data_IF_493936401611
#
_entry.id   IF_493936401611
#
_cell.length_a   1.000
_cell.length_b   1.000
_cell.length_c   1.000
_cell.angle_alpha   90.00
_cell.angle_beta   90.00
_cell.angle_gamma   90.00
#
_symmetry.space_group_name_H-M   'P 1'
#
loop_
_entity.id
_entity.type
_entity.pdbx_description
1 polymer ?
#
# COMPACT_ATOMS: atom_id res chain seq x y z
N UNK A 1 -33.69 -68.08 -37.14
CA UNK A 1 -32.57 -67.20 -36.47
C UNK A 1 -32.00 -65.95 -36.66
N UNK A 2 -32.51 -65.08 -35.56
CA UNK A 2 -32.34 -63.81 -35.49
C UNK A 2 -31.51 -63.37 -35.33
N UNK A 3 -31.13 -61.82 -36.43
CA UNK A 3 -29.98 -61.51 -36.29
C UNK A 3 -30.20 -59.62 -35.75
N UNK A 4 -29.63 -59.69 -34.45
CA UNK A 4 -29.36 -58.43 -33.76
C UNK A 4 -28.05 -57.69 -34.36
N UNK A 5 -28.49 -56.70 -35.08
CA UNK A 5 -27.48 -55.50 -35.44
C UNK A 5 -27.25 -54.42 -34.30
N UNK A 6 -25.94 -54.13 -32.85
CA UNK A 6 -25.74 -53.25 -31.90
C UNK A 6 -25.56 -52.39 -32.51
N UNK A 7 -26.14 -51.02 -33.20
CA UNK A 7 -25.47 -50.19 -33.72
C UNK A 7 -25.06 -49.40 -32.26
N UNK A 8 -23.75 -49.21 -31.94
CA UNK A 8 -23.58 -48.24 -30.44
C UNK A 8 -23.42 -47.02 -31.22
N UNK A 9 -24.17 -46.01 -30.86
CA UNK A 9 -24.17 -44.27 -30.78
C UNK A 9 -23.78 -44.03 -29.76
N UNK A 10 -22.05 -43.39 -30.37
CA UNK A 10 -21.07 -43.11 -29.42
C UNK A 10 -21.38 -41.47 -29.63
N UNK A 11 -22.01 -40.80 -28.56
CA UNK A 11 -22.32 -39.39 -28.62
C UNK A 11 -20.99 -38.49 -27.82
N UNK A 12 -20.47 -37.98 -28.70
CA UNK A 12 -19.09 -36.67 -28.40
C UNK A 12 -19.69 -35.78 -27.94
N UNK A 13 -19.54 -35.73 -26.32
CA UNK A 13 -20.36 -34.33 -25.73
C UNK A 13 -18.77 -33.79 -25.53
N UNK A 14 -18.72 -32.80 -26.71
CA UNK A 14 -17.70 -31.79 -26.76
C UNK A 14 -17.67 -30.82 -25.73
N UNK A 15 -16.53 -30.93 -24.93
CA UNK A 15 -16.71 -29.61 -23.61
C UNK A 15 -16.01 -28.93 -24.57
N UNK A 16 -16.99 -27.53 -24.46
CA UNK A 16 -16.49 -26.58 -24.93
C UNK A 16 -15.72 -25.39 -23.96
N UNK A 17 -14.49 -25.36 -24.07
CA UNK A 17 -13.55 -24.97 -22.72
C UNK A 17 -13.46 -23.32 -23.40
N UNK A 18 -13.93 -22.07 -22.75
CA UNK A 18 -13.76 -21.10 -22.76
C UNK A 18 -12.55 -20.99 -22.26
N UNK A 19 -11.22 -20.71 -23.37
CA UNK A 19 -10.15 -20.09 -23.14
C UNK A 19 -10.51 -18.63 -22.56
N UNK A 20 -10.85 -18.19 -21.33
CA UNK A 20 -10.57 -17.28 -20.95
C UNK A 20 -9.61 -16.50 -21.28
N UNK A 21 -9.24 -15.72 -22.30
CA UNK A 21 -8.02 -15.07 -22.66
C UNK A 21 -7.78 -14.25 -21.55
N UNK A 22 -6.10 -14.49 -20.83
CA UNK A 22 -5.51 -13.65 -19.60
C UNK A 22 -5.44 -12.43 -19.93
N UNK A 23 -6.25 -11.76 -19.05
CA UNK A 23 -6.48 -10.42 -19.12
C UNK A 23 -4.67 -9.74 -18.96
N UNK A 24 -4.52 -9.32 -19.82
CA UNK A 24 -3.31 -8.41 -19.82
C UNK A 24 -3.18 -7.38 -18.55
N UNK A 25 -2.89 -6.99 -18.16
CA UNK A 25 -2.57 -5.84 -17.04
C UNK A 25 -1.89 -4.77 -17.93
N UNK A 26 -2.89 -3.39 -17.89
CA UNK A 26 -2.26 -2.75 -18.95
C UNK A 26 -1.50 -1.49 -17.94
N UNK A 27 -0.33 -1.01 -18.28
CA UNK A 27 0.51 -0.44 -17.77
C UNK A 27 1.04 0.93 -18.35
N UNK A 28 0.56 2.39 -17.72
CA UNK A 28 0.81 3.52 -18.63
C UNK A 28 1.79 4.25 -17.66
N UNK A 29 2.87 5.11 -18.55
CA UNK A 29 3.75 6.47 -17.79
C UNK A 29 2.77 6.95 -18.01
N UNK A 30 3.00 7.92 -16.59
CA UNK A 30 2.76 9.29 -16.30
C UNK A 30 3.64 10.29 -15.87
N UNK A 31 3.74 11.26 -16.67
CA UNK A 31 4.39 12.77 -16.50
C UNK A 31 5.41 11.99 -14.83
N UNK A 32 6.38 11.89 -14.59
CA UNK A 32 7.38 11.63 -14.06
C UNK A 32 7.31 12.88 -13.12
N UNK A 33 7.19 12.95 -11.50
CA UNK A 33 7.69 13.92 -10.71
C UNK A 33 8.94 14.68 -11.05
N UNK A 34 8.54 16.51 -10.81
CA UNK A 34 9.89 17.22 -11.48
C UNK A 34 10.80 17.21 -10.09
N UNK A 35 11.63 15.84 -10.38
CA UNK A 35 12.72 15.64 -9.84
C UNK A 35 13.88 14.75 -10.36
N UNK A 36 14.99 14.80 -9.97
CA UNK A 36 15.79 13.88 -10.36
C UNK A 36 15.81 12.26 -10.24
N UNK A 37 15.94 11.88 -8.75
CA UNK A 37 15.82 11.06 -8.22
C UNK A 37 14.93 10.01 -7.73
N UNK A 38 13.69 11.45 -7.22
CA UNK A 38 12.04 10.72 -6.63
C UNK A 38 12.13 10.69 -5.42
N UNK A 39 11.17 10.30 -4.45
CA UNK A 39 11.08 9.98 -2.95
C UNK A 39 10.54 8.54 -3.06
N UNK A 40 10.77 8.46 -1.82
CA UNK A 40 10.06 7.17 -0.98
C UNK A 40 9.02 7.60 0.20
N UNK A 41 8.16 7.00 0.70
CA UNK A 41 7.56 6.95 1.47
C UNK A 41 6.63 8.45 1.85
N UNK A 42 6.32 8.59 -0.21
CA UNK A 42 5.26 9.80 -0.08
C UNK A 42 4.31 9.86 0.51
N UNK A 43 2.97 10.92 0.45
CA UNK A 43 1.71 10.73 0.41
C UNK A 43 1.08 10.94 -0.90
N UNK A 44 0.14 10.34 -1.04
CA UNK A 44 -0.60 10.68 -2.52
C UNK A 44 -2.25 10.51 -1.91
N UNK A 45 -3.18 11.42 -2.51
CA UNK A 45 -4.37 11.52 -2.55
C UNK A 45 -4.97 12.27 -3.86
N UNK A 46 -6.19 12.01 -3.96
CA UNK A 46 -7.10 12.88 -4.84
C UNK A 46 -8.03 13.95 -4.10
N UNK A 47 -8.04 15.43 -4.63
CA UNK A 47 -9.24 16.30 -4.27
C UNK A 47 -9.44 17.10 -5.66
N UNK A 48 -10.59 17.34 -5.96
CA UNK A 48 -11.56 17.68 -6.67
C UNK A 48 -10.84 16.99 -8.34
N UNK A 49 -10.68 15.89 -8.74
CA UNK A 49 -9.95 14.92 -9.15
C UNK A 49 -8.55 15.61 -9.73
N UNK A 50 -8.07 16.51 -8.68
CA UNK A 50 -6.27 16.49 -8.66
C UNK A 50 -6.18 15.50 -8.19
N UNK A 51 -4.14 14.80 -8.87
CA UNK A 51 -3.90 13.68 -7.95
C UNK A 51 -2.78 14.89 -7.28
N UNK A 52 -2.62 14.92 -6.42
CA UNK A 52 -1.65 15.68 -5.12
C UNK A 52 -1.06 14.75 -4.51
N UNK A 53 0.52 15.10 -4.22
CA UNK A 53 1.25 14.11 -3.68
C UNK A 53 2.08 15.20 -2.85
N UNK A 54 3.08 14.63 -1.80
CA UNK A 54 3.54 15.60 -0.56
C UNK A 54 4.27 14.38 0.38
N UNK A 55 5.14 15.58 0.47
CA UNK A 55 6.35 15.04 1.17
C UNK A 55 7.23 14.05 0.57
N UNK A 56 7.31 13.09 1.73
CA UNK A 56 8.46 11.90 0.99
C UNK A 56 10.10 12.01 1.35
N UNK A 57 10.61 11.03 1.45
CA UNK A 57 12.30 11.27 1.31
C UNK A 57 13.18 10.41 0.54
N UNK A 58 14.70 11.28 0.66
CA UNK A 58 15.27 11.12 -0.39
C UNK A 58 16.98 10.81 0.37
N UNK A 59 18.04 10.37 -0.93
CA UNK A 59 19.00 10.97 -0.11
C UNK A 59 19.79 11.65 -1.31
N UNK A 60 20.11 13.15 -1.54
CA UNK A 60 20.43 13.89 -2.52
C UNK A 60 21.54 14.02 -2.61
N UNK A 61 22.54 13.90 -1.85
CA UNK A 61 24.24 13.86 -1.85
C UNK A 61 24.84 12.78 -2.44
N UNK A 62 24.94 11.73 -1.45
CA UNK A 62 25.41 10.97 -1.57
C UNK A 62 24.31 9.33 -1.11
N UNK A 63 24.63 8.49 -1.37
CA UNK A 63 23.81 6.77 -0.90
C UNK A 63 24.45 6.61 0.19
N UNK A 64 23.03 5.55 1.13
CA UNK A 64 23.42 5.50 2.36
C UNK A 64 24.38 4.64 2.80
N UNK A 65 25.10 3.76 1.68
CA UNK A 65 25.82 3.05 1.75
C UNK A 65 27.91 3.78 1.51
N UNK A 66 27.19 4.91 0.99
CA UNK A 66 28.38 6.00 1.06
C UNK A 66 28.36 7.40 2.41
N UNK A 67 27.75 7.11 3.00
CA UNK A 67 27.10 7.84 4.16
C UNK A 67 26.58 8.81 4.09
N UNK A 68 25.38 8.60 3.13
CA UNK A 68 24.20 9.84 2.59
C UNK A 68 23.54 9.97 3.26
N UNK A 69 23.28 11.56 3.74
CA UNK A 69 22.13 11.60 5.02
C UNK A 69 20.76 11.77 4.12
N UNK A 70 19.95 11.08 4.81
CA UNK A 70 18.07 10.95 4.47
C UNK A 70 17.75 12.39 4.79
N UNK A 71 17.15 12.72 4.13
CA UNK A 71 15.72 14.41 3.94
C UNK A 71 14.55 13.96 3.63
N UNK A 72 13.95 14.64 4.57
CA UNK A 72 12.65 14.68 4.35
C UNK A 72 12.59 15.75 3.81
N UNK A 73 11.00 16.00 3.21
CA UNK A 73 10.84 17.12 2.35
C UNK A 73 8.91 17.31 2.24
N UNK A 74 8.72 18.71 2.70
CA UNK A 74 7.25 19.47 3.15
C UNK A 74 6.84 19.64 1.76
N UNK A 75 7.94 19.55 0.40
CA UNK A 75 7.24 20.28 -0.50
C UNK A 75 5.69 19.59 -1.47
N UNK A 76 4.57 20.21 -1.90
CA UNK A 76 3.83 19.75 -2.72
C UNK A 76 3.60 20.15 -3.78
N UNK A 77 2.74 18.50 -4.78
CA UNK A 77 2.80 18.98 -5.88
C UNK A 77 1.31 18.37 -6.62
N UNK A 78 0.84 19.34 -7.51
CA UNK A 78 -0.61 18.81 -8.02
C UNK A 78 -0.44 18.52 -9.60
N UNK A 79 -0.96 17.27 -9.81
CA UNK A 79 -0.68 16.85 -10.90
C UNK A 79 -2.21 17.70 -12.31
N UNK A 80 -2.03 18.93 -12.85
CA UNK A 80 -3.16 19.84 -13.97
C UNK A 80 -3.41 18.87 -15.03
N UNK A 81 -4.69 19.00 -14.86
CA UNK A 81 -5.21 17.97 -16.80
C UNK A 81 -4.53 17.20 -16.62
N UNK A 82 -3.98 16.03 -15.55
CA UNK A 82 -3.51 14.78 -16.06
C UNK A 82 -2.23 15.01 -16.62
N UNK A 83 -1.53 16.32 -17.07
CA UNK A 83 -0.12 16.58 -17.55
C UNK A 83 0.91 17.39 -16.85
N UNK A 84 0.62 18.02 -16.07
CA UNK A 84 1.73 18.84 -15.99
C UNK A 84 1.57 19.22 -14.19
N UNK A 85 2.53 19.00 -13.80
CA UNK A 85 3.01 19.24 -12.37
C UNK A 85 3.16 20.40 -11.82
N UNK A 86 2.65 20.68 -11.28
CA UNK A 86 2.86 22.36 -10.37
C UNK A 86 2.89 22.26 -9.09
N UNK A 87 4.08 22.93 -8.54
CA UNK A 87 4.41 22.86 -7.72
C UNK A 87 3.54 23.66 -6.84
N UNK A 88 2.90 23.22 -5.23
CA UNK A 88 2.22 24.36 -4.62
C UNK A 88 2.57 25.19 -3.92
N UNK A 89 2.21 26.17 -3.59
CA UNK A 89 2.69 27.60 -2.53
C UNK A 89 2.59 27.14 -1.14
N UNK A 90 1.61 26.08 -0.42
CA UNK A 90 1.99 25.79 0.74
C UNK A 90 2.59 24.43 1.03
N UNK A 91 2.94 23.79 2.15
CA UNK A 91 4.01 23.38 2.16
C UNK A 91 3.05 22.26 3.54
N UNK A 92 3.98 21.41 3.74
CA UNK A 92 3.40 20.26 4.91
C UNK A 92 3.63 21.11 6.18
N UNK A 93 3.23 20.66 7.93
CA UNK A 93 3.53 21.60 8.66
C UNK A 93 5.16 21.13 8.68
N UNK A 94 5.59 19.74 8.69
CA UNK A 94 6.88 19.47 8.89
C UNK A 94 7.39 18.68 7.71
N UNK A 95 8.89 18.88 7.08
CA UNK A 95 9.32 17.68 6.46
C UNK A 95 8.65 15.97 6.74
N UNK A 96 7.98 15.07 6.04
CA UNK A 96 7.79 14.19 6.49
C UNK A 96 7.38 12.92 5.65
N UNK A 97 6.92 11.81 5.47
CA UNK A 97 6.73 10.64 5.08
C UNK A 97 6.72 9.49 6.20
N UNK A 98 6.36 8.37 4.97
CA UNK A 98 6.16 7.15 5.37
C UNK A 98 5.20 7.02 6.68
N UNK A 99 4.31 8.11 6.52
CA UNK A 99 3.38 7.77 6.70
C UNK A 99 1.60 7.23 6.04
N UNK A 100 0.11 7.04 6.21
CA UNK A 100 -0.53 6.73 5.90
C UNK A 100 -1.13 7.90 4.92
N UNK A 101 -1.78 7.69 3.94
CA UNK A 101 -2.69 8.67 2.93
C UNK A 101 -4.06 7.92 2.68
N UNK A 102 -5.33 8.83 3.24
CA UNK A 102 -6.44 8.26 2.64
C UNK A 102 -7.12 9.64 1.71
N UNK A 103 -8.29 9.01 0.68
CA UNK A 103 -8.99 10.25 -0.03
C UNK A 103 -10.29 10.34 0.01
N UNK A 104 -10.83 10.61 0.81
CA UNK A 104 -12.14 10.63 1.08
C UNK A 104 -13.11 12.20 0.93
N UNK A 105 -14.21 12.09 0.09
CA UNK A 105 -14.62 13.24 -0.26
C UNK A 105 -13.59 14.30 -1.46
N UNK A 106 -13.39 15.00 -0.78
CA UNK A 106 -12.04 16.02 -2.10
C UNK A 106 -11.33 16.13 -0.96
N UNK A 107 -10.92 15.79 0.19
CA UNK A 107 -10.23 16.02 1.28
C UNK A 107 -8.89 14.76 1.01
N UNK A 108 -7.50 14.86 1.34
CA UNK A 108 -6.87 13.92 1.35
C UNK A 108 -6.29 14.06 2.53
N UNK A 109 -6.03 13.07 3.63
CA UNK A 109 -6.40 12.93 5.13
C UNK A 109 -4.50 12.15 5.11
N UNK A 110 -3.62 13.05 5.52
CA UNK A 110 -2.16 12.47 6.30
C UNK A 110 -2.71 11.96 7.33
N UNK A 111 -1.61 11.20 7.97
CA UNK A 111 -2.02 10.61 9.29
C UNK A 111 -0.49 9.70 9.36
N UNK A 112 -0.09 10.14 10.84
CA UNK A 112 1.33 10.16 11.25
C UNK A 112 2.60 9.53 9.90
N UNK A 113 3.73 8.96 10.26
CA UNK A 113 4.48 9.08 9.50
C UNK A 113 5.90 9.25 10.66
N UNK A 114 6.70 9.99 9.68
CA UNK A 114 8.23 9.84 10.35
C UNK A 114 8.79 11.27 9.77
N UNK A 115 9.95 11.94 10.35
CA UNK A 115 11.14 12.73 9.99
C UNK A 115 12.46 12.62 10.41
N UNK A 116 13.11 13.25 10.56
CA UNK A 116 14.28 13.63 11.35
C UNK A 116 14.37 13.54 12.60
N UNK A 117 13.12 14.45 13.11
CA UNK A 117 13.15 14.68 14.84
C UNK A 117 11.86 13.14 15.54
N UNK A 118 11.75 12.30 14.27
CA UNK A 118 11.36 10.82 15.01
C UNK A 118 9.50 10.45 14.41
N UNK A 119 8.96 9.50 15.15
CA UNK A 119 7.73 9.92 14.23
C UNK A 119 6.32 10.62 14.60
N UNK A 120 5.67 10.81 13.89
CA UNK A 120 4.26 11.61 14.27
C UNK A 120 3.31 11.40 14.60
N UNK A 121 2.23 11.54 15.42
CA UNK A 121 0.94 11.57 15.87
C UNK A 121 0.44 12.81 15.01
N UNK A 122 0.62 13.27 14.39
CA UNK A 122 -0.09 14.65 13.61
C UNK A 122 -1.02 13.60 12.47
N UNK A 123 -2.32 14.59 12.50
CA UNK A 123 -2.99 14.05 11.50
C UNK A 123 -3.64 15.17 10.44
N UNK A 124 -3.42 15.43 9.39
CA UNK A 124 -3.72 16.63 8.75
C UNK A 124 -4.23 16.14 7.55
N UNK A 125 -5.50 17.33 6.81
CA UNK A 125 -6.44 17.13 5.97
C UNK A 125 -6.02 18.26 4.96
N UNK A 126 -6.05 17.95 3.86
CA UNK A 126 -6.13 18.96 2.59
C UNK A 126 -6.77 19.12 1.66
N UNK A 127 -7.65 20.17 1.10
CA UNK A 127 -8.53 20.13 -0.03
C UNK A 127 -7.99 21.16 -0.85
N UNK A 128 -7.81 20.86 -1.82
CA UNK A 128 -7.72 21.18 -3.36
C UNK A 128 -9.14 22.47 -3.28
N UNK A 129 -8.71 24.03 -3.46
CA UNK A 129 -9.91 24.58 -3.77
C UNK A 129 -10.25 24.97 -5.41
N UNK A 130 -8.98 24.95 -5.98
CA UNK A 130 -9.03 25.03 -7.51
C UNK A 130 -7.89 26.28 -7.79
N UNK A 131 -6.95 26.73 -6.71
CA UNK A 131 -5.83 27.63 -6.53
C UNK A 131 -4.76 26.91 -5.49
N UNK A 132 -5.18 26.74 -4.40
CA UNK A 132 -4.54 26.60 -3.15
C UNK A 132 -4.90 25.46 -2.55
N UNK A 133 -4.33 24.92 -1.32
CA UNK A 133 -4.47 23.86 -0.37
C UNK A 133 -5.13 24.51 0.84
N UNK A 134 -6.38 24.06 1.16
CA UNK A 134 -7.04 24.38 2.35
C UNK A 134 -6.88 23.92 3.15
N UNK A 135 -6.34 23.88 4.74
CA UNK A 135 -5.53 23.00 5.45
C UNK A 135 -6.80 22.68 6.69
N UNK A 136 -6.88 21.81 7.03
CA UNK A 136 -7.88 20.99 8.33
C UNK A 136 -7.15 20.28 9.24
N UNK A 137 -7.52 20.39 10.42
CA UNK A 137 -6.66 19.35 11.50
C UNK A 137 -8.01 18.01 12.06
N UNK A 138 -7.45 17.07 12.38
CA UNK A 138 -8.43 15.97 12.61
C UNK A 138 -7.61 15.82 13.87
N UNK A 139 -8.48 14.85 15.05
CA UNK A 139 -7.76 14.04 16.04
C UNK A 139 -6.58 13.42 15.66
N UNK A 140 -5.52 13.93 16.54
CA UNK A 140 -4.11 13.28 16.67
C UNK A 140 -4.06 11.91 16.60
N UNK A 141 -3.66 10.90 15.89
CA UNK A 141 -2.99 9.81 17.11
C UNK A 141 -2.72 9.41 18.43
N UNK A 142 -3.46 8.46 19.02
CA UNK A 142 -3.42 8.30 20.43
C UNK A 142 -1.65 8.10 20.58
N UNK A 143 -0.75 7.74 19.79
CA UNK A 143 0.37 7.46 19.83
C UNK A 143 0.95 7.72 17.97
N UNK A 144 2.71 8.49 18.45
CA UNK A 144 3.54 8.81 17.29
C UNK A 144 3.69 7.13 16.34
N UNK A 145 3.11 7.38 15.35
CA UNK A 145 3.40 6.10 14.38
C UNK A 145 3.77 6.38 13.20
N UNK A 146 4.58 5.30 12.53
CA UNK A 146 5.24 5.38 10.70
C UNK A 146 5.48 4.56 10.41
N UNK A 147 5.54 3.98 9.05
CA UNK A 147 5.58 2.39 8.68
C UNK A 147 4.59 1.28 8.60
N UNK A 148 3.04 1.86 8.88
CA UNK A 148 2.11 1.24 8.97
C UNK A 148 1.45 1.46 7.68
N UNK A 149 -0.08 0.61 7.53
CA UNK A 149 -0.53 0.51 6.55
C UNK A 149 -2.10 1.40 6.97
N UNK A 150 -2.65 1.83 5.84
CA UNK A 150 -4.67 2.11 6.51
C UNK A 150 -4.98 2.28 5.19
N UNK A 151 -6.30 1.85 5.59
CA UNK A 151 -7.09 2.00 4.50
C UNK A 151 -8.53 2.79 5.03
N UNK A 152 -9.53 3.28 3.83
CA UNK A 152 -10.74 3.83 4.52
C UNK A 152 -12.11 2.57 3.62
N UNK A 153 -12.88 2.63 4.83
CA UNK A 153 -13.95 1.82 4.51
C UNK A 153 -15.14 2.75 4.85
N UNK A 154 -16.08 2.70 4.05
CA UNK A 154 -17.24 3.73 4.04
C UNK A 154 -16.45 5.39 4.89
N UNK A 155 -16.87 5.39 5.79
CA UNK A 155 -16.14 7.05 7.13
C UNK A 155 -15.59 6.08 7.45
N UNK A 156 -14.95 5.60 7.83
CA UNK A 156 -13.84 4.91 8.81
C UNK A 156 -11.98 4.66 8.04
N UNK A 157 -11.68 5.61 8.72
CA UNK A 157 -10.27 5.21 8.65
C UNK A 157 -9.65 3.64 9.45
N UNK A 158 -9.10 2.91 8.79
CA UNK A 158 -8.56 1.62 9.77
C UNK A 158 -6.98 1.90 9.54
N UNK A 159 -6.53 2.13 10.63
CA UNK A 159 -4.41 2.02 10.17
C UNK A 159 -4.11 0.27 10.99
N UNK A 160 -3.09 -0.19 10.41
CA UNK A 160 -2.57 -1.21 11.05
C UNK A 160 -0.79 -1.55 11.03
N UNK A 161 -0.62 -1.96 12.54
CA UNK A 161 0.83 -2.07 12.89
C UNK A 161 1.89 -0.67 12.81
N UNK A 162 3.14 -0.66 12.62
CA UNK A 162 3.76 0.36 12.35
C UNK A 162 5.04 0.31 13.66
N UNK A 163 5.33 1.30 14.07
CA UNK A 163 6.16 1.53 15.53
C UNK A 163 5.93 3.27 15.88
N UNK A 164 6.28 3.13 17.37
CA UNK A 164 6.03 4.63 17.75
C UNK A 164 7.52 5.60 18.10
N UNK A 165 8.75 5.08 17.55
CA UNK A 165 9.65 5.49 17.51
C UNK A 165 10.44 4.23 16.40
N UNK A 166 11.48 5.26 15.66
CA UNK A 166 12.43 4.33 14.91
C UNK A 166 13.14 3.09 15.29
N UNK A 167 13.78 3.17 16.71
CA UNK A 167 14.20 1.87 17.09
C UNK A 167 12.99 1.15 18.07
N UNK A 168 11.71 1.76 17.96
CA UNK A 168 10.83 0.96 18.40
C UNK A 168 10.42 -0.52 17.59
N UNK A 169 10.15 -1.88 18.34
CA UNK A 169 9.38 -2.92 18.13
C UNK A 169 8.16 -2.68 17.22
N UNK A 170 8.19 -3.32 16.61
CA UNK A 170 6.59 -3.58 15.75
C UNK A 170 5.34 -3.69 16.51
N UNK A 171 4.40 -2.99 15.90
CA UNK A 171 3.22 -2.92 16.64
C UNK A 171 1.91 -3.94 16.00
N UNK A 172 1.23 -4.16 17.04
CA UNK A 172 -0.06 -5.35 16.90
C UNK A 172 -0.80 -4.82 16.29
N UNK A 173 -1.00 -3.18 17.05
CA UNK A 173 -2.17 -2.12 17.66
C UNK A 173 -2.78 -1.91 16.08
N UNK A 174 -4.20 -1.90 15.90
CA UNK A 174 -4.72 -1.10 15.12
C UNK A 174 -6.04 -0.11 15.69
N UNK A 175 -5.78 1.05 14.97
CA UNK A 175 -6.19 2.29 15.15
C UNK A 175 -7.78 2.42 14.03
N UNK A 176 -8.39 2.85 14.64
CA UNK A 176 -9.57 3.36 13.73
C UNK A 176 -9.99 4.76 14.04
N UNK A 177 -10.82 5.88 13.02
CA UNK A 177 -11.42 6.86 13.29
C UNK A 177 -12.60 7.04 12.54
N UNK A 178 -13.50 7.76 12.90
CA UNK A 178 -14.92 7.73 12.75
C UNK A 178 -14.79 9.56 12.44
N UNK A 179 -14.99 9.01 10.46
CA UNK A 179 -14.94 10.64 9.98
C UNK A 179 -16.35 11.43 10.26
N UNK A 180 -17.45 10.89 10.74
CA UNK A 180 -18.50 10.72 11.06
C UNK A 180 -18.57 11.75 12.56
N UNK A 181 -17.83 11.11 13.32
CA UNK A 181 -17.73 11.74 14.53
C UNK A 181 -16.07 12.03 15.12
N UNK A 182 -15.60 12.59 14.69
CA UNK A 182 -14.43 13.75 14.35
C UNK A 182 -14.27 13.77 16.50
N UNK A 183 -14.99 14.20 16.98
CA UNK A 183 -14.92 14.35 18.32
C UNK A 183 -15.00 13.11 19.58
N UNK A 184 -15.08 12.12 19.12
CA UNK A 184 -14.55 10.28 19.79
C UNK A 184 -13.48 10.64 19.20
N UNK A 185 -12.77 10.98 18.34
CA UNK A 185 -11.01 10.86 18.06
C UNK A 185 -10.95 9.52 18.05
N UNK A 186 -9.49 8.92 18.22
CA UNK A 186 -9.29 7.53 17.55
C UNK A 186 -9.42 6.25 18.39
N UNK A 187 -10.08 5.06 18.11
CA UNK A 187 -10.43 4.51 18.85
C UNK A 187 -9.13 2.89 18.15
N UNK A 188 -8.78 2.20 19.28
CA UNK A 188 -7.90 0.81 19.54
C UNK A 188 -9.31 -0.23 19.05
N UNK A 189 -9.31 -0.98 17.50
CA UNK A 189 -9.85 -2.17 17.50
C UNK A 189 -9.18 -3.10 18.42
N UNK A 190 -10.09 -4.50 18.17
CA UNK A 190 -9.71 -5.93 18.91
C UNK A 190 -8.67 -6.00 18.18
N UNK A 191 -7.87 -7.15 18.90
CA UNK A 191 -6.47 -7.73 19.01
C UNK A 191 -6.71 -8.56 17.62
N UNK A 192 -5.79 -7.67 16.70
CA UNK A 192 -5.51 -8.85 15.48
C UNK A 192 -4.75 -9.73 15.65
N UNK A 193 -5.02 -11.09 15.30
CA UNK A 193 -4.68 -12.29 15.09
C UNK A 193 -3.03 -12.36 14.61
N UNK A 194 -2.24 -12.93 15.05
CA UNK A 194 -0.65 -13.06 14.17
C UNK A 194 0.54 -12.18 14.97
N UNK A 195 1.51 -11.91 14.53
CA UNK A 195 2.64 -11.13 14.97
C UNK A 195 2.43 -9.68 14.84
N UNK A 196 3.02 -8.78 15.48
CA UNK A 196 2.96 -7.28 15.40
C UNK A 196 3.92 -7.34 13.83
N UNK A 197 3.84 -6.13 13.13
CA UNK A 197 4.61 -5.70 11.84
C UNK A 197 4.93 -4.47 11.76
N UNK A 198 5.79 -4.07 10.94
CA UNK A 198 6.22 -2.81 10.34
C UNK A 198 5.73 -3.14 8.71
N UNK A 199 5.27 -2.05 7.81
CA UNK A 199 5.40 -1.98 6.29
C UNK A 199 4.37 -2.89 6.42
N UNK A 200 3.19 -3.15 6.65
CA UNK A 200 2.38 -4.00 5.84
C UNK A 200 1.68 -3.90 4.68
N UNK A 201 0.55 -4.45 4.03
CA UNK A 201 0.07 -4.02 2.85
C UNK A 201 -1.33 -4.28 3.30
N UNK A 202 -2.04 -3.39 2.66
CA UNK A 202 -3.52 -3.11 2.79
C UNK A 202 -4.57 -3.06 1.57
N UNK A 203 -5.52 -3.55 1.23
CA UNK A 203 -6.45 -2.81 0.12
C UNK A 203 -8.22 -3.01 1.18
N UNK A 204 -8.75 -2.43 0.12
CA UNK A 204 -10.50 -2.11 0.64
C UNK A 204 -11.07 -3.16 -0.69
N UNK A 205 -11.88 -3.83 -0.06
CA UNK A 205 -13.17 -4.59 -1.21
C UNK A 205 -14.53 -4.28 -0.78
N UNK A 206 -15.82 -4.06 -1.04
CA UNK A 206 -16.53 -4.63 -0.72
C UNK A 206 -17.19 -4.36 0.78
N UNK A 207 -16.71 -3.10 1.38
CA UNK A 207 -16.81 -2.97 2.75
C UNK A 207 -16.06 -3.66 4.05
N UNK A 208 -15.00 -4.04 3.18
CA UNK A 208 -14.18 -4.76 4.06
C UNK A 208 -12.42 -4.70 4.04
N UNK A 209 -11.61 -4.58 5.09
CA UNK A 209 -10.06 -4.53 4.98
C UNK A 209 -9.33 -5.66 4.75
N UNK A 210 -8.80 -5.29 4.21
CA UNK A 210 -7.71 -6.69 4.04
C UNK A 210 -6.35 -6.51 4.01
N UNK A 211 -5.82 -7.22 5.14
CA UNK A 211 -4.22 -7.00 5.36
C UNK A 211 -3.08 -8.08 5.08
N UNK A 212 -2.32 -7.82 4.96
CA UNK A 212 -1.44 -8.66 3.97
C UNK A 212 -0.04 -8.65 4.48
N UNK A 213 0.97 -9.71 4.75
CA UNK A 213 2.30 -9.76 5.18
C UNK A 213 3.06 -8.36 5.98
N UNK A 214 3.77 -7.46 5.48
CA UNK A 214 4.84 -7.10 5.99
C UNK A 214 5.74 -7.56 6.49
N UNK A 215 6.85 -7.19 7.70
CA UNK A 215 7.47 -7.52 8.30
C UNK A 215 7.85 -7.47 9.99
N UNK A 216 8.45 -8.09 11.05
CA UNK A 216 9.17 -8.23 11.89
C UNK A 216 10.26 -8.68 12.22
N UNK A 217 10.68 -8.90 13.50
CA UNK A 217 11.94 -9.39 13.78
C UNK A 217 11.72 -10.82 14.63
N UNK A 218 12.54 -11.80 13.92
CA UNK A 218 12.46 -13.27 14.72
C UNK A 218 14.06 -13.89 15.52
N UNK A 219 14.18 -14.44 16.13
CA UNK A 219 14.95 -14.98 16.53
C UNK A 219 15.25 -16.45 16.36
N UNK A 220 16.39 -16.84 15.55
CA UNK A 220 16.47 -18.63 15.59
C UNK A 220 16.99 -19.33 16.68
N UNK A 221 16.70 -20.74 16.55
CA UNK A 221 17.09 -21.39 18.10
C UNK A 221 18.76 -21.13 18.59
N UNK A 222 19.91 -20.30 18.00
CA UNK A 222 21.31 -19.63 18.20
C UNK A 222 20.69 -18.71 18.93
N UNK A 223 19.53 -18.00 19.06
CA UNK A 223 19.48 -16.63 19.43
C UNK A 223 20.10 -15.78 18.78
N UNK A 224 19.75 -15.51 17.35
CA UNK A 224 20.33 -14.60 16.35
C UNK A 224 18.93 -14.15 16.05
N UNK A 225 18.60 -12.61 16.56
CA UNK A 225 18.02 -11.56 15.57
C UNK A 225 18.01 -12.08 13.89
N UNK A 226 17.02 -11.81 13.37
CA UNK A 226 16.77 -11.57 11.99
C UNK A 226 15.73 -11.11 11.54
N UNK A 227 15.24 -10.18 10.53
CA UNK A 227 14.22 -9.90 9.43
C UNK A 227 13.42 -11.11 8.88
N UNK A 228 12.00 -10.93 9.38
CA UNK A 228 11.35 -12.34 9.04
C UNK A 228 10.16 -11.22 8.52
N UNK A 229 9.99 -11.78 7.31
CA UNK A 229 9.29 -10.91 6.32
C UNK A 229 7.58 -12.14 6.22
N UNK A 230 6.42 -11.66 6.59
CA UNK A 230 5.46 -12.10 6.96
C UNK A 230 4.42 -12.74 5.75
N UNK A 231 3.91 -13.70 5.70
CA UNK A 231 3.03 -14.45 5.20
C UNK A 231 1.60 -14.63 5.22
N UNK A 232 1.13 -14.05 6.78
CA UNK A 232 -0.34 -14.00 6.86
C UNK A 232 -1.06 -12.86 6.57
N UNK A 233 -2.73 -13.73 6.05
CA UNK A 233 -3.37 -12.60 5.53
C UNK A 233 -4.96 -12.45 6.11
N UNK A 234 -5.25 -11.57 6.41
CA UNK A 234 -6.26 -11.76 7.38
C UNK A 234 -7.65 -10.67 6.28
N UNK A 235 -8.84 -10.86 6.79
CA UNK A 235 -10.23 -9.58 6.50
C UNK A 235 -10.57 -9.30 7.94
N UNK A 236 -10.92 -7.75 7.94
CA UNK A 236 -11.64 -7.25 9.16
C UNK A 236 -12.80 -6.77 8.43
N UNK A 237 -13.64 -6.72 9.21
CA UNK A 237 -14.71 -6.12 9.01
C UNK A 237 -15.57 -5.57 10.37
N UNK A 238 -15.86 -4.59 9.98
CA UNK A 238 -16.22 -3.75 11.39
C UNK A 238 -17.73 -3.61 11.27
N UNK A 239 -17.87 -3.36 12.28
CA UNK A 239 -19.61 -3.65 12.39
C UNK A 239 -20.37 -2.50 13.74
N UNK A 240 -20.76 -1.56 13.46
CA UNK A 240 -21.77 -0.74 14.69
C UNK A 240 -22.66 -1.41 15.35
N UNK A 241 -22.86 -1.73 16.44
CA UNK A 241 -23.48 -2.26 17.35
C UNK A 241 -24.10 -1.53 18.95
N UNK A 242 -25.04 -0.74 18.30
CA UNK A 242 -25.58 -0.11 19.62
C UNK A 242 -24.35 1.65 20.38
N UNK A 243 -24.01 1.93 19.11
CA UNK A 243 -22.94 3.16 18.93
C UNK A 243 -21.48 3.22 18.76
N UNK A 244 -21.48 1.57 18.82
CA UNK A 244 -19.66 1.17 19.53
C UNK A 244 -19.35 0.32 18.38
N UNK A 245 -18.23 0.59 17.86
CA UNK A 245 -17.17 -0.04 16.73
C UNK A 245 -16.82 -1.46 17.16
N UNK A 246 -17.07 -2.51 16.54
CA UNK A 246 -16.41 -3.75 16.90
C UNK A 246 -15.81 -3.75 15.32
N UNK A 247 -14.90 -5.13 15.57
CA UNK A 247 -14.07 -5.56 14.52
C UNK A 247 -14.07 -7.23 14.88
N UNK A 248 -14.03 -7.74 13.73
CA UNK A 248 -14.31 -9.46 13.14
C UNK A 248 -13.31 -9.61 12.60
N UNK A 249 -12.22 -10.43 12.94
CA UNK A 249 -10.76 -10.95 11.88
C UNK A 249 -11.27 -12.17 11.29
N UNK A 250 -11.06 -12.33 10.21
CA UNK A 250 -10.98 -14.03 9.67
C UNK A 250 -9.33 -14.12 8.91
N UNK A 251 -8.84 -14.94 9.51
CA UNK A 251 -7.77 -15.78 8.74
C UNK A 251 -7.96 -16.37 7.27
N UNK A 252 -7.31 -15.84 6.43
CA UNK A 252 -7.76 -15.92 4.93
C UNK A 252 -6.21 -16.79 4.74
N UNK A 253 -5.97 -17.37 3.30
CA UNK A 253 -5.56 -17.87 2.90
C UNK A 253 -3.91 -17.45 2.89
N UNK A 254 -2.79 -17.49 3.38
CA UNK A 254 -1.62 -17.11 3.04
C UNK A 254 -0.95 -17.09 1.64
N UNK A 255 -0.24 -15.79 1.83
CA UNK A 255 0.54 -15.59 0.94
C UNK A 255 1.57 -16.57 0.13
N UNK A 256 1.15 -16.89 -1.32
CA UNK A 256 2.44 -18.10 -1.28
C UNK A 256 4.22 -17.18 -1.31
N UNK A 257 4.25 -15.70 -1.66
CA UNK A 257 5.21 -15.26 -1.13
C UNK A 257 5.20 -13.76 -0.12
N UNK A 258 5.43 -13.86 0.77
CA UNK A 258 5.45 -13.37 1.79
C UNK A 258 5.71 -11.66 1.20
N UNK A 259 5.38 -10.55 1.86
CA UNK A 259 5.66 -9.48 0.88
C UNK A 259 5.53 -8.16 2.07
N UNK A 260 6.59 -6.93 2.10
CA UNK A 260 6.58 -5.79 2.88
C UNK A 260 7.02 -4.52 2.41
N UNK A 261 6.58 -3.38 2.82
CA UNK A 261 6.39 -2.23 2.16
C UNK A 261 5.95 -2.28 0.48
N UNK A 262 5.30 -3.04 0.07
CA UNK A 262 4.95 -2.68 -1.04
C UNK A 262 3.69 -1.68 -1.10
N UNK A 263 3.41 -0.94 -2.20
CA UNK A 263 2.66 -0.03 -2.06
C UNK A 263 1.50 -0.40 -2.21
N UNK A 264 0.86 0.67 -1.08
CA UNK A 264 -0.78 0.79 -0.38
C UNK A 264 -1.18 2.13 -0.42
N UNK A 265 -2.71 1.59 -0.99
CA UNK A 265 -3.74 0.33 -0.89
C UNK A 265 -3.42 -0.29 -2.01
N UNK A 266 -3.76 -1.39 -1.88
CA UNK A 266 -3.39 -1.79 -3.44
C UNK A 266 -4.29 -2.01 -4.16
N UNK A 267 -4.12 -1.91 -5.82
CA UNK A 267 -4.72 -1.93 -7.04
C UNK A 267 -5.51 -3.26 -6.69
N UNK A 268 -6.90 -2.44 -6.95
CA UNK A 268 -8.39 -3.49 -7.63
C UNK A 268 -8.19 -3.73 -8.57
N UNK A 269 -7.92 -4.76 -9.75
CA UNK A 269 -8.48 -4.82 -11.04
C UNK A 269 -9.42 -5.57 -11.52
N UNK A 270 -10.05 -5.33 -12.62
CA UNK A 270 -11.20 -5.46 -12.46
C UNK A 270 -12.61 -5.65 -11.91
N UNK A 271 -12.02 -5.22 -10.71
CA UNK A 271 -13.13 -5.42 -9.62
C UNK A 271 -13.31 -6.93 -9.10
N UNK A 272 -12.16 -7.45 -8.97
CA UNK A 272 -12.52 -8.82 -8.34
C UNK A 272 -11.40 -9.25 -7.99
N UNK A 273 -10.21 -8.69 -7.88
CA UNK A 273 -9.08 -9.36 -7.95
C UNK A 273 -7.91 -7.83 -6.81
N UNK A 274 -6.87 -8.74 -6.09
CA UNK A 274 -5.53 -7.39 -5.79
C UNK A 274 -4.56 -7.63 -6.42
N UNK A 275 -4.42 -6.66 -6.88
CA UNK A 275 -2.48 -7.03 -7.95
C UNK A 275 -1.67 -6.05 -6.98
N UNK A 276 -0.61 -7.33 -6.67
CA UNK A 276 0.62 -7.19 -6.03
C UNK A 276 1.61 -7.02 -6.93
N UNK A 277 2.33 -5.41 -6.92
CA UNK A 277 3.69 -5.44 -7.69
C UNK A 277 4.38 -5.05 -6.53
N UNK A 278 5.93 -5.19 -6.93
CA UNK A 278 6.96 -4.78 -5.87
C UNK A 278 6.92 -5.20 -4.45
N UNK A 279 7.20 -4.79 -3.61
CA UNK A 279 7.72 -4.55 -1.92
C UNK A 279 8.69 -6.04 -1.60
N UNK A 280 9.45 -6.05 -0.61
CA UNK A 280 10.27 -6.92 -0.28
C UNK A 280 9.91 -8.22 0.20
N UNK A 281 10.18 -9.17 -0.76
CA UNK A 281 9.98 -10.46 -0.51
C UNK A 281 11.02 -11.04 0.82
N UNK A 282 10.26 -12.47 1.42
CA UNK A 282 11.53 -13.09 2.22
C UNK A 282 13.36 -13.46 1.77
N UNK A 283 13.17 -13.88 -0.02
CA UNK A 283 14.31 -13.88 -0.47
C UNK A 283 15.04 -12.65 -0.86
N UNK A 284 14.69 -11.07 -1.23
CA UNK A 284 15.23 -10.34 -1.17
C UNK A 284 15.74 -9.68 -0.02
N UNK A 285 14.77 -9.84 0.96
CA UNK A 285 15.29 -9.43 2.20
C UNK A 285 16.65 -10.22 2.67
N UNK A 286 16.97 -11.06 2.21
CA UNK A 286 18.50 -11.83 2.71
C UNK A 286 19.38 -11.04 1.86
N UNK A 287 19.91 -9.90 1.33
CA UNK A 287 20.32 -9.35 0.47
C UNK A 287 20.72 -8.19 1.42
N UNK A 288 21.75 -8.43 2.80
CA UNK A 288 21.93 -7.73 3.28
C UNK A 288 22.78 -6.59 3.14
N UNK A 289 23.71 -6.37 1.87
CA UNK A 289 24.50 -5.25 1.42
C UNK A 289 23.72 -4.59 0.94
N UNK A 290 24.12 -3.37 0.47
CA UNK A 290 22.53 -2.37 -0.07
C UNK A 290 23.15 -1.81 -1.71
N UNK A 291 24.62 -2.16 -1.53
CA UNK A 291 25.17 -1.96 -2.89
C UNK A 291 25.16 -2.98 -3.85
N UNK A 292 24.86 -3.97 -3.43
CA UNK A 292 24.89 -5.69 -4.55
C UNK A 292 23.19 -6.08 -3.75
N UNK A 293 23.11 -5.43 -3.57
CA UNK A 293 21.18 -5.58 -3.62
C UNK A 293 20.28 -5.77 -5.08
N UNK A 294 19.69 -6.82 -5.39
CA UNK A 294 19.65 -6.87 -6.94
C UNK A 294 18.05 -6.14 -7.40
N UNK A 295 17.75 -4.98 -6.14
CA UNK A 295 16.51 -4.37 -6.11
C UNK A 295 15.40 -5.38 -5.98
N UNK A 296 14.36 -4.73 -7.00
CA UNK A 296 12.86 -5.13 -6.29
C UNK A 296 12.62 -6.48 -6.87
N UNK A 297 11.24 -6.94 -6.26
CA UNK A 297 11.10 -8.68 -7.14
C UNK A 297 10.13 -7.72 -8.08
N UNK A 298 9.79 -8.23 -9.41
CA UNK A 298 9.33 -8.54 -10.59
C UNK A 298 8.50 -9.19 -10.46
N UNK A 299 8.40 -9.99 -9.67
CA UNK A 299 7.06 -10.93 -10.04
C UNK A 299 5.77 -10.12 -9.12
N UNK A 300 4.15 -10.68 -9.92
CA UNK A 300 3.47 -9.97 -9.76
C UNK A 300 2.52 -11.21 -9.35
N UNK A 301 1.52 -10.90 -7.88
CA UNK A 301 0.76 -11.82 -7.81
C UNK A 301 -0.74 -11.31 -7.83
N UNK A 302 -1.49 -12.38 -8.18
CA UNK A 302 -3.51 -11.69 -7.90
C UNK A 302 -3.55 -12.47 -6.53
N UNK A 303 -4.69 -11.82 -5.86
CA UNK A 303 -5.28 -12.37 -4.77
C UNK A 303 -6.87 -12.26 -5.40
N UNK A 304 -7.67 -12.87 -4.88
CA UNK A 304 -9.48 -13.07 -5.40
C UNK A 304 -9.72 -12.93 -4.30
N UNK A 305 -10.41 -12.41 -3.48
CA UNK A 305 -10.82 -11.93 -2.04
C UNK A 305 -12.41 -12.50 -2.26
N UNK A 306 -12.92 -12.68 -3.04
CA UNK A 306 -13.96 -13.97 -2.92
C UNK A 306 -14.10 -15.33 -2.65
N UNK A 307 -12.75 -15.57 -3.62
CA UNK A 307 -12.48 -17.50 -3.69
C UNK A 307 -11.35 -17.82 -2.42
N UNK A 308 -11.33 -16.30 -1.84
CA UNK A 308 -9.58 -16.46 -1.24
C UNK A 308 -8.54 -17.35 -1.99
N UNK A 309 -8.48 -17.15 -3.12
CA UNK A 309 -7.14 -17.76 -4.00
C UNK A 309 -6.42 -16.90 -4.45
N UNK A 310 -4.89 -17.47 -4.39
CA UNK A 310 -3.84 -16.85 -5.01
C UNK A 310 -3.72 -17.06 -6.61
N UNK A 311 -3.48 -15.96 -7.39
CA UNK A 311 -2.61 -16.29 -8.64
C UNK A 311 -1.17 -15.92 -9.21
N UNK A 312 -0.58 -16.14 -9.81
CA UNK A 312 0.49 -15.55 -10.45
C UNK A 312 0.20 -15.30 -11.15
N UNK A 313 0.44 -13.90 -11.57
CA UNK A 313 0.30 -13.07 -12.30
C UNK A 313 1.43 -12.74 -13.71
N UNK A 314 2.68 -12.95 -13.46
CA UNK A 314 3.88 -13.06 -14.44
C UNK A 314 4.55 -12.41 -14.13
N UNK A 315 5.91 -11.60 -14.15
CA UNK A 315 6.70 -10.53 -14.15
C UNK A 315 6.43 -9.27 -15.10
N UNK A 316 6.54 -7.91 -14.41
CA UNK A 316 6.83 -6.63 -14.98
C UNK A 316 8.77 -6.45 -14.86
N UNK A 317 8.91 -6.82 -16.73
CA UNK A 317 10.85 -6.15 -16.18
C UNK A 317 10.51 -5.05 -17.09
N UNK A 318 9.91 -4.66 -17.67
CA UNK A 318 10.11 -3.28 -18.72
C UNK A 318 10.02 -2.27 -17.35
N UNK A 319 9.15 -2.20 -16.48
CA UNK A 319 8.94 -1.34 -15.46
C UNK A 319 9.70 -1.49 -13.91
N UNK A 320 10.44 -0.92 -13.37
CA UNK A 320 10.92 -1.33 -12.32
C UNK A 320 9.90 -1.19 -11.50
N UNK A 321 9.23 -2.52 -10.71
CA UNK A 321 8.90 -2.56 -9.45
C UNK A 321 9.92 -1.67 -8.42
N UNK A 322 8.56 -1.12 -7.14
CA UNK A 322 9.03 -0.26 -6.16
C UNK A 322 8.02 -0.67 -4.72
N UNK A 323 8.88 0.05 -4.19
CA UNK A 323 8.51 0.10 -2.45
C UNK A 323 8.25 1.05 -2.15
N UNK A 324 7.18 1.32 -0.77
CA UNK A 324 7.36 2.53 0.28
C UNK A 324 6.73 3.70 -0.41
N UNK A 325 5.95 3.70 -1.23
CA UNK A 325 5.45 4.26 -2.02
C UNK A 325 3.74 4.34 -1.87
N UNK A 326 2.79 5.73 -2.19
CA UNK A 326 1.89 5.73 -2.17
C UNK A 326 0.78 5.57 -3.10
N UNK A 327 -0.22 4.47 -3.12
CA UNK A 327 -0.82 4.30 -4.46
C UNK A 327 -2.40 4.73 -4.68
N UNK A 328 -2.70 5.47 -5.74
CA UNK A 328 -4.09 6.23 -5.29
C UNK A 328 -5.34 5.57 -6.86
N UNK A 329 -6.35 5.44 -6.50
CA UNK A 329 -7.16 5.43 -7.64
C UNK A 329 -7.70 6.71 -8.33
N UNK A 330 -7.28 7.11 -9.40
CA UNK A 330 -7.43 8.18 -9.89
C UNK A 330 -7.67 8.37 -11.87
N UNK A 331 -8.52 8.86 -12.19
CA UNK A 331 -8.78 8.93 -13.26
C UNK A 331 -8.85 7.62 -14.13
N UNK A 332 -9.39 6.53 -13.09
CA UNK A 332 -9.93 5.37 -13.77
C UNK A 332 -8.77 3.96 -13.78
N UNK A 333 -7.74 4.52 -13.67
CA UNK A 333 -6.60 3.79 -12.71
C UNK A 333 -5.66 4.24 -11.24
N UNK A 334 -5.31 2.91 -11.06
CA UNK A 334 -4.14 2.90 -9.91
C UNK A 334 -3.10 3.50 -10.34
N UNK A 335 -2.80 4.37 -9.43
CA UNK A 335 -1.12 5.05 -9.59
C UNK A 335 -0.72 5.02 -8.57
N UNK A 336 0.57 4.37 -9.47
CA UNK A 336 1.99 4.19 -8.29
C UNK A 336 2.75 5.44 -8.11
N UNK A 337 2.74 6.22 -7.21
CA UNK A 337 3.70 7.39 -7.07
C UNK A 337 4.66 7.10 -6.68
N UNK A 338 6.42 7.29 -7.50
CA UNK A 338 7.65 7.51 -6.70
C UNK A 338 7.73 6.13 -6.18
N UNK A 339 8.54 6.37 -5.03
CA UNK A 339 9.03 4.77 -4.27
C UNK A 339 10.79 4.47 -4.62
N UNK A 340 11.20 3.32 -4.37
CA UNK A 340 12.17 3.18 -3.95
C UNK A 340 12.42 1.50 -5.03
N UNK A 341 13.67 2.22 -5.68
CA UNK A 341 13.83 0.33 -6.76
C UNK A 341 14.77 -0.10 -6.58
N UNK A 342 15.54 -0.01 -5.32
CA UNK A 342 17.03 -0.51 -4.82
C UNK A 342 17.02 0.06 -3.67
N UNK A 343 17.63 -0.21 -2.42
CA UNK A 343 17.99 0.23 -1.01
C UNK A 343 18.76 1.81 -1.33
N UNK A 344 18.03 2.94 -0.89
CA UNK A 344 19.10 3.83 -1.19
C UNK A 344 18.91 4.95 -2.51
N UNK A 345 18.50 3.79 -3.78
CA UNK A 345 17.54 4.35 -4.88
C UNK A 345 16.42 4.75 -5.05
N UNK A 346 15.84 5.96 -5.21
CA UNK A 346 14.46 6.58 -5.55
C UNK A 346 14.25 6.35 -7.12
N UNK A 347 12.94 6.49 -7.70
CA UNK A 347 12.27 6.95 -9.20
C UNK A 347 11.19 8.05 -9.03
N UNK A 348 11.58 9.37 -9.88
CA UNK A 348 10.41 10.10 -10.07
C UNK A 348 9.20 9.35 -10.81
N UNK A 349 8.98 8.02 -11.23
CA UNK A 349 8.34 7.67 -12.13
C UNK A 349 6.71 7.72 -10.98
N UNK A 350 6.13 7.56 -12.31
CA UNK A 350 4.56 7.65 -11.90
C UNK A 350 4.17 6.57 -12.62
N UNK A 351 3.46 5.43 -12.10
CA UNK A 351 2.90 4.42 -13.13
C UNK A 351 1.35 4.59 -12.98
N UNK A 352 0.46 4.50 -13.70
CA UNK A 352 -1.32 3.77 -13.58
C UNK A 352 -0.93 2.21 -14.46
N UNK A 353 -1.77 1.81 -13.70
CA UNK A 353 -2.63 0.01 -13.89
C UNK A 353 -4.04 0.13 -13.96
N UNK A 354 -4.09 -0.58 -14.78
CA UNK A 354 -6.05 -1.05 -14.90
C UNK A 354 -6.25 -2.53 -15.53
#
# INVERSE_FOLDING_TARGET
>A
MINYSYSLLLIFMMIISETKAQQTIHWAQLPPLPTEKGWAGMYAGVSHNMLIVMGGANFPDKYPWEGGKKKWYDDIYVLENGKNWVKANEKLTEPSGYGVTVSYQNKIILIGGNNENGHLSQVTGFEWDGMKLLKSAYPQLPVPLANMAGTLVDDIIVIFGGSSYSSGSALKKCFALDLKDLSAGWFELEARPGPERLFPVCAFYQGQCYLFGGETSAINSKGIKYRSILSDSYRLTLHKNGGNWKSEWQKLAPMPKGISAAGTVLPVLNNDRFLFWGGIDAITALYQNPETHPGITQSMLYYFPETDRWEYAGEQTEILSKVTLPVVFWNNQWVYVSGEIKPGIRTPTVIGVQ
#
